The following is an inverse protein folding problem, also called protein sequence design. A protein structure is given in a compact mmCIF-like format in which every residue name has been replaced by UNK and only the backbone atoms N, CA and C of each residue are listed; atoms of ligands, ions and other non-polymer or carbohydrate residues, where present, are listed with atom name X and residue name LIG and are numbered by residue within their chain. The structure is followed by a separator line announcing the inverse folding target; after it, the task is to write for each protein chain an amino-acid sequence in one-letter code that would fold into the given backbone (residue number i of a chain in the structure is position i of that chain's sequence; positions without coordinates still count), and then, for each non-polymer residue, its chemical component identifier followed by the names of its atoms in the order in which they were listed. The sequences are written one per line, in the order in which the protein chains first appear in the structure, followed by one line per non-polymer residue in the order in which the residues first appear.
data_IF_693146016758
#
_entry.id   IF_693146016758
#
_cell.length_a   1.000
_cell.length_b   1.000
_cell.length_c   1.000
_cell.angle_alpha   90.00
_cell.angle_beta   90.00
_cell.angle_gamma   90.00
#
_symmetry.space_group_name_H-M   'P 1'
#
loop_
_entity.id
_entity.type
_entity.pdbx_description
1 polymer ?
#
# COMPACT_ATOMS: atom_id res chain seq x y z
N UNK A 1 12.12 0.91 13.44
CA UNK A 1 12.60 1.05 11.69
C UNK A 1 12.40 1.82 11.04
N UNK A 2 11.44 2.40 11.32
CA UNK A 2 10.64 3.57 10.59
C UNK A 2 11.57 4.98 10.99
N UNK A 3 11.62 5.40 12.24
CA UNK A 3 12.49 6.46 12.41
C UNK A 3 13.53 6.49 12.01
N UNK A 4 14.24 5.23 12.03
CA UNK A 4 15.89 4.81 11.41
C UNK A 4 16.25 5.89 9.92
N UNK A 5 14.97 4.95 9.20
CA UNK A 5 14.84 5.01 7.99
C UNK A 5 14.70 6.63 7.30
N UNK A 6 13.63 7.11 8.35
CA UNK A 6 13.57 8.57 7.99
C UNK A 6 14.56 9.52 8.08
N UNK A 7 15.62 9.10 9.70
CA UNK A 7 16.47 9.95 9.99
C UNK A 7 17.88 9.71 9.13
N UNK A 8 17.84 8.18 8.82
CA UNK A 8 19.44 8.23 8.82
C UNK A 8 19.32 7.69 6.97
N UNK A 9 17.89 7.24 6.33
CA UNK A 9 18.25 6.44 5.24
C UNK A 9 17.90 7.74 4.15
N UNK A 10 16.77 8.34 4.33
CA UNK A 10 15.82 8.79 3.46
C UNK A 10 17.05 10.21 2.78
N UNK A 11 16.95 10.93 2.17
CA UNK A 11 18.16 11.65 0.87
C UNK A 11 17.75 11.70 -0.06
N UNK A 12 17.88 13.10 -0.71
CA UNK A 12 18.34 13.06 -2.16
C UNK A 12 19.42 12.85 -2.82
N UNK A 13 19.77 12.30 -4.22
CA UNK A 13 20.91 12.28 -4.68
C UNK A 13 20.89 10.59 -4.46
N UNK A 14 20.26 9.68 -3.80
CA UNK A 14 20.17 8.03 -4.28
C UNK A 14 19.32 7.72 -5.06
N UNK A 15 19.08 6.76 -5.93
CA UNK A 15 18.39 6.07 -6.72
C UNK A 15 17.16 5.10 -5.61
N UNK A 16 16.06 5.28 -6.12
CA UNK A 16 14.99 3.93 -5.14
C UNK A 16 15.70 2.77 -4.98
N UNK A 17 16.01 2.56 -6.03
CA UNK A 17 16.66 0.84 -5.82
C UNK A 17 18.11 1.14 -4.72
N UNK A 18 18.62 2.01 -4.67
CA UNK A 18 19.75 2.15 -3.45
C UNK A 18 18.54 2.38 -2.10
N UNK A 19 18.12 3.38 -2.03
CA UNK A 19 16.91 3.27 -0.80
C UNK A 19 16.44 2.40 -0.36
N UNK A 20 16.08 1.45 -1.22
CA UNK A 20 15.14 0.14 -1.02
C UNK A 20 16.06 -0.85 -0.50
N UNK A 21 16.83 -1.20 -0.72
CA UNK A 21 18.02 -1.89 -0.92
C UNK A 21 19.04 -1.65 0.77
N UNK A 22 19.33 -0.68 1.06
CA UNK A 22 19.25 0.15 2.87
C UNK A 22 18.28 0.09 3.52
N UNK A 23 16.85 0.00 3.07
CA UNK A 23 16.08 -0.48 4.37
C UNK A 23 15.64 -1.65 4.20
N UNK A 24 16.28 -2.67 3.31
CA UNK A 24 16.47 -4.20 3.61
C UNK A 24 17.58 -4.17 4.50
N UNK A 25 18.90 -4.05 4.40
CA UNK A 25 19.78 -4.15 4.77
C UNK A 25 19.49 -3.76 6.47
N UNK A 26 19.03 -2.29 7.04
CA UNK A 26 18.15 -2.65 8.45
C UNK A 26 17.42 -3.32 8.67
N UNK A 27 16.45 -3.66 8.41
CA UNK A 27 14.88 -4.53 8.71
C UNK A 27 16.07 -6.20 8.91
N UNK A 28 17.22 -6.31 8.10
CA UNK A 28 18.24 -8.02 8.58
C UNK A 28 18.72 -7.68 9.45
N UNK A 29 19.73 -6.94 9.83
CA UNK A 29 20.54 -6.22 10.45
C UNK A 29 20.37 -5.87 11.53
N UNK A 30 19.69 -4.99 12.19
CA UNK A 30 19.00 -4.46 13.31
C UNK A 30 17.95 -5.10 14.02
N UNK A 31 17.18 -5.46 13.40
CA UNK A 31 15.64 -6.06 13.44
C UNK A 31 15.02 -7.84 13.06
N UNK A 32 15.96 -8.42 12.95
CA UNK A 32 16.48 -9.81 12.48
C UNK A 32 15.36 -10.30 11.27
N UNK A 33 14.92 -9.64 10.53
CA UNK A 33 13.71 -9.42 9.50
C UNK A 33 14.50 -10.14 8.43
N UNK A 34 13.94 -11.40 8.25
CA UNK A 34 14.79 -12.60 7.30
C UNK A 34 14.53 -12.40 6.26
N UNK A 35 12.87 -12.94 6.56
CA UNK A 35 11.67 -13.55 6.14
C UNK A 35 11.19 -12.37 4.40
N UNK A 36 11.16 -11.79 3.86
CA UNK A 36 10.60 -10.96 2.52
C UNK A 36 10.22 -12.08 1.56
N UNK A 37 8.70 -11.81 1.76
CA UNK A 37 7.60 -12.69 0.66
C UNK A 37 7.20 -11.85 -0.49
N UNK A 38 7.48 -10.98 -0.58
CA UNK A 38 7.34 -9.49 -1.57
C UNK A 38 8.28 -8.46 -2.08
N UNK A 39 7.86 -8.11 -2.69
CA UNK A 39 8.47 -6.75 -3.83
C UNK A 39 8.02 -5.43 -2.59
N UNK A 40 9.03 -4.96 -2.43
CA UNK A 40 9.36 -3.99 -1.35
C UNK A 40 9.38 -2.54 -2.60
N UNK A 41 8.25 -1.89 -2.32
CA UNK A 41 8.00 -0.54 -3.30
C UNK A 41 8.66 0.52 -2.26
N UNK A 42 9.77 1.62 -3.37
CA UNK A 42 10.08 2.62 -3.05
C UNK A 42 9.94 3.59 -4.15
N UNK A 43 9.07 4.48 -3.84
CA UNK A 43 9.05 5.65 -5.37
C UNK A 43 9.02 6.83 -5.27
N UNK A 44 9.37 7.64 -6.05
CA UNK A 44 9.73 9.16 -6.02
C UNK A 44 9.37 9.97 -6.93
N UNK A 45 8.81 10.97 -6.57
CA UNK A 45 8.09 12.13 -7.75
C UNK A 45 7.06 11.36 -8.79
N UNK A 46 7.63 11.35 -10.17
CA UNK A 46 7.19 10.88 -11.14
C UNK A 46 6.61 8.81 -11.25
N UNK A 47 7.82 8.64 -10.15
CA UNK A 47 7.82 6.91 -10.09
C UNK A 47 6.87 6.93 -9.31
N UNK A 48 5.84 7.48 -8.34
CA UNK A 48 4.60 7.10 -7.43
C UNK A 48 3.79 7.11 -8.20
N UNK A 49 3.44 7.87 -9.34
CA UNK A 49 2.05 7.72 -9.96
C UNK A 49 1.81 6.73 -10.87
N UNK A 50 2.72 5.71 -10.65
CA UNK A 50 3.25 4.13 -11.37
C UNK A 50 1.99 3.45 -10.79
N UNK A 51 0.85 2.50 -11.22
CA UNK A 51 0.42 1.15 -10.48
C UNK A 51 1.63 0.28 -10.18
N UNK A 52 0.98 0.18 -8.79
CA UNK A 52 2.02 -1.16 -7.78
C UNK A 52 3.24 -2.00 -8.70
N UNK A 53 2.37 -2.89 -9.37
CA UNK A 53 2.72 -3.99 -10.29
C UNK A 53 3.65 -3.28 -11.56
N UNK A 54 3.71 -2.25 -11.80
CA UNK A 54 4.73 -1.36 -12.80
C UNK A 54 6.42 -1.80 -12.28
N UNK A 55 7.23 -1.43 -13.03
CA UNK A 55 8.80 -1.58 -12.51
C UNK A 55 8.96 -0.10 -13.33
N UNK A 56 8.85 0.94 -13.06
CA UNK A 56 9.52 2.05 -13.62
C UNK A 56 10.72 2.47 -13.31
N UNK A 57 11.53 2.64 -15.13
CA UNK A 57 13.20 2.80 -14.92
C UNK A 57 13.78 3.36 -13.26
N UNK A 58 15.07 3.05 -12.44
CA UNK A 58 15.14 3.30 -11.60
C UNK A 58 15.35 4.93 -11.46
N UNK A 59 14.91 5.00 -10.37
CA UNK A 59 14.65 7.25 -10.86
C UNK A 59 16.03 7.55 -9.35
N UNK A 60 16.68 8.66 -9.53
CA UNK A 60 17.23 9.66 -8.69
C UNK A 60 16.15 10.08 -7.75
N UNK A 61 15.99 9.96 -6.58
CA UNK A 61 15.23 10.78 -5.63
C UNK A 61 15.86 12.51 -5.85
N UNK A 62 15.38 13.59 -5.76
CA UNK A 62 15.46 14.54 -5.71
C UNK A 62 15.06 15.36 -4.39
N UNK A 63 15.19 16.59 -4.42
CA UNK A 63 15.13 17.35 -2.96
C UNK A 63 13.75 17.51 -2.44
N UNK A 64 13.02 17.76 -3.51
CA UNK A 64 11.91 17.83 -3.11
C UNK A 64 10.40 16.98 -3.72
N UNK A 65 10.94 16.10 -3.66
CA UNK A 65 10.10 14.88 -4.28
C UNK A 65 9.74 13.63 -2.99
N UNK A 66 8.40 13.74 -2.87
CA UNK A 66 7.45 13.06 -2.16
C UNK A 66 7.65 11.58 -2.55
N UNK A 67 7.88 10.57 -1.27
CA UNK A 67 8.39 9.34 -1.83
C UNK A 67 7.00 8.59 -0.49
N UNK A 68 6.67 7.67 -2.15
CA UNK A 68 6.22 6.29 -1.27
C UNK A 68 6.91 5.21 -1.41
N UNK A 69 6.81 4.42 0.31
CA UNK A 69 7.83 3.68 0.59
C UNK A 69 6.42 2.39 1.54
N UNK A 70 6.10 1.87 0.46
CA UNK A 70 5.66 0.39 0.82
C UNK A 70 5.99 -1.29 1.12
N UNK A 71 6.02 -1.24 2.27
CA UNK A 71 7.34 -2.35 2.72
C UNK A 71 6.20 -4.05 3.20
N UNK A 72 5.30 -4.26 2.58
CA UNK A 72 3.82 -4.98 2.82
C UNK A 72 3.53 -5.36 1.90
N UNK A 73 2.96 -6.95 1.75
CA UNK A 73 2.44 -7.90 0.85
C UNK A 73 2.18 -7.21 -0.73
N UNK A 74 2.10 -7.50 -1.52
CA UNK A 74 0.82 -6.97 -2.47
C UNK A 74 0.35 -8.05 -3.02
N UNK A 75 -0.32 -9.49 -2.95
CA UNK A 75 -1.02 -10.49 -3.28
C UNK A 75 -2.55 -9.83 -3.62
N UNK A 76 -2.72 -8.26 -4.16
CA UNK A 76 -3.61 -7.75 -4.79
C UNK A 76 -3.73 -8.53 -6.35
N UNK A 77 -4.99 -9.59 -5.82
CA UNK A 77 -5.23 -10.53 -7.23
C UNK A 77 -6.17 -8.99 -8.30
N UNK A 78 -5.69 -8.99 -9.26
CA UNK A 78 -7.19 -8.53 -9.84
C UNK A 78 -8.21 -8.31 -10.00
N UNK A 79 -9.35 -7.58 -9.41
CA UNK A 79 -10.90 -7.67 -9.49
C UNK A 79 -11.08 -7.02 -10.71
N UNK A 80 -11.20 -7.00 -11.47
CA UNK A 80 -11.94 -6.07 -12.57
C UNK A 80 -13.36 -6.01 -12.25
N UNK A 81 -13.92 -4.67 -12.07
CA UNK A 81 -15.06 -3.95 -11.39
C UNK A 81 -15.59 -2.59 -12.60
N UNK A 82 -16.75 -3.01 -12.75
CA UNK A 82 -17.18 -2.26 -14.44
C UNK A 82 -18.13 -0.31 -13.41
N UNK A 83 -17.67 -0.11 -12.34
CA UNK A 83 -18.55 1.17 -11.60
C UNK A 83 -17.44 1.83 -10.78
N UNK A 84 -17.59 3.01 -10.42
CA UNK A 84 -16.77 3.81 -9.67
C UNK A 84 -17.02 3.69 -7.91
N UNK A 85 -15.87 3.25 -7.30
CA UNK A 85 -16.28 3.42 -6.23
C UNK A 85 -16.57 4.86 -5.80
N UNK A 86 -17.20 4.76 -3.98
CA UNK A 86 -17.27 6.04 -3.16
C UNK A 86 -16.07 6.48 -3.30
N UNK A 87 -14.18 5.88 -2.89
CA UNK A 87 -13.52 6.40 -2.84
C UNK A 87 -13.00 7.12 -4.00
N UNK A 88 -13.21 6.56 -4.93
CA UNK A 88 -13.05 7.73 -6.62
C UNK A 88 -13.69 8.64 -6.40
N UNK A 89 -15.14 8.82 -5.87
CA UNK A 89 -15.43 10.28 -5.87
C UNK A 89 -15.27 10.86 -5.03
N UNK A 90 -15.13 10.37 -3.18
CA UNK A 90 -14.23 11.25 -2.88
C UNK A 90 -13.33 12.01 -3.03
N UNK A 91 -12.30 11.56 -3.72
CA UNK A 91 -10.72 11.50 -4.02
C UNK A 91 -11.17 12.68 -5.17
N UNK A 92 -11.97 12.60 -6.23
CA UNK A 92 -12.21 13.72 -7.75
C UNK A 92 -12.87 14.89 -6.65
N UNK A 93 -13.68 15.12 -6.00
CA UNK A 93 -14.08 16.09 -5.21
C UNK A 93 -13.30 17.10 -4.47
N UNK A 94 -12.33 16.65 -4.47
CA UNK A 94 -10.89 17.59 -3.34
C UNK A 94 -10.18 17.54 -4.49
N UNK A 95 -10.67 17.25 -6.30
CA UNK A 95 -9.45 17.56 -7.22
C UNK A 95 -8.35 16.15 -6.79
N UNK A 96 -8.28 14.78 -6.66
CA UNK A 96 -7.41 14.36 -6.67
C UNK A 96 -8.06 12.85 -7.11
N UNK A 97 -6.60 12.23 -7.70
CA UNK A 97 -7.90 10.32 -8.24
C UNK A 97 -7.18 9.47 -7.26
N UNK A 98 -7.60 8.84 -7.30
CA UNK A 98 -7.83 7.17 -6.98
C UNK A 98 -6.71 6.46 -7.31
N UNK A 99 -5.33 6.11 -6.64
CA UNK A 99 -4.62 5.63 -7.27
C UNK A 99 -4.48 3.89 -7.52
N UNK A 100 -5.31 3.22 -6.92
CA UNK A 100 -5.32 1.82 -6.86
C UNK A 100 -6.69 1.05 -7.42
N UNK A 101 -6.67 -0.26 -7.14
CA UNK A 101 -7.64 -0.77 -7.72
C UNK A 101 -8.51 -1.63 -6.33
N UNK A 102 -8.30 -1.26 -5.06
CA UNK A 102 -8.93 -1.66 -4.16
C UNK A 102 -8.73 -0.50 -2.86
N UNK A 103 -9.18 -0.29 -1.93
CA UNK A 103 -9.29 0.61 -0.68
C UNK A 103 -9.24 0.46 0.61
N UNK A 104 -8.22 -1.24 0.86
CA UNK A 104 -7.90 -1.91 2.05
C UNK A 104 -8.35 -3.41 1.87
N UNK A 105 -7.98 -4.14 3.41
CA UNK A 105 -8.03 -5.66 3.09
C UNK A 105 -8.17 -6.05 4.54
N UNK A 106 -8.73 -7.76 4.61
CA UNK A 106 -8.72 -8.09 6.05
C UNK A 106 -7.49 -8.31 6.20
N UNK A 107 -7.08 -8.25 7.87
CA UNK A 107 -5.55 -8.53 8.46
C UNK A 107 -6.21 -9.79 9.35
N UNK A 108 -5.26 -10.73 8.80
CA UNK A 108 -5.24 -12.76 9.65
C UNK A 108 -4.11 -12.53 10.36
N UNK A 109 -3.63 -13.91 10.62
CA UNK A 109 -2.48 -14.30 11.60
C UNK A 109 -1.27 -13.50 10.16
N UNK A 110 -1.47 -13.13 9.08
CA UNK A 110 -0.62 -13.03 8.26
C UNK A 110 -1.64 -11.60 7.98
N UNK A 111 -0.23 -10.61 7.49
CA UNK A 111 -0.89 -9.45 6.75
C UNK A 111 -2.04 -9.30 5.39
N UNK A 112 -2.70 -10.20 4.74
CA UNK A 112 -3.74 -10.57 4.58
C UNK A 112 -4.24 -12.76 5.01
N UNK A 113 -5.41 -12.05 5.07
CA UNK A 113 -5.96 -12.97 5.62
C UNK A 113 -6.45 -13.76 3.76
N UNK A 114 -5.88 -15.05 3.86
CA UNK A 114 -5.99 -16.11 2.98
C UNK A 114 -7.10 -17.06 3.28
N UNK A 115 -8.11 -17.10 2.14
CA UNK A 115 -9.14 -18.34 2.31
C UNK A 115 -9.45 -18.70 0.91
N UNK A 116 -9.05 -20.00 1.00
CA UNK A 116 -9.38 -20.79 -0.34
C UNK A 116 -10.52 -20.42 -1.16
N UNK A 117 -10.35 -20.30 -2.38
CA UNK A 117 -11.52 -19.55 -3.40
C UNK A 117 -12.46 -18.77 -3.06
N UNK A 118 -12.19 -17.85 -1.58
CA UNK A 118 -12.35 -16.50 -1.46
C UNK A 118 -11.87 -15.22 -2.22
N UNK A 119 -11.87 -14.69 -2.79
CA UNK A 119 -10.97 -13.68 -3.60
C UNK A 119 -12.19 -12.04 -3.15
N UNK A 120 -13.30 -12.08 -2.55
CA UNK A 120 -13.98 -10.95 -2.57
C UNK A 120 -14.08 -10.76 -1.36
N UNK A 121 -14.49 -11.50 -0.40
CA UNK A 121 -15.14 -10.95 0.93
C UNK A 121 -13.74 -10.59 1.84
N UNK A 122 -12.95 -10.69 1.43
CA UNK A 122 -11.42 -10.14 2.10
C UNK A 122 -11.20 -9.27 1.74
N UNK A 123 -11.62 -8.28 0.88
CA UNK A 123 -11.03 -7.48 0.36
C UNK A 123 -11.69 -6.01 0.73
N UNK A 124 -11.94 -4.77 0.91
CA UNK A 124 -12.65 -3.79 0.71
C UNK A 124 -12.71 -3.46 -1.10
N UNK A 125 -13.73 -3.52 -1.65
CA UNK A 125 -13.45 -3.90 -3.10
C UNK A 125 -15.46 -3.92 -3.70
N UNK A 126 -14.99 -3.38 -4.35
CA UNK A 126 -16.51 -3.00 -5.46
C UNK A 126 -17.05 -4.68 -5.17
N UNK A 127 -18.59 -4.92 -5.01
CA UNK A 127 -19.24 -6.06 -4.77
C UNK A 127 -18.92 -6.69 -3.79
N UNK A 128 -18.08 -6.54 -2.68
CA UNK A 128 -17.78 -6.88 -1.50
C UNK A 128 -19.40 -6.54 -1.05
N UNK A 129 -20.34 -7.26 -0.34
CA UNK A 129 -21.35 -6.94 0.13
C UNK A 129 -21.77 -7.11 2.01
N UNK A 130 -20.75 -7.85 2.08
CA UNK A 130 -20.21 -8.56 3.47
C UNK A 130 -20.11 -7.44 4.76
N UNK A 131 -20.71 -7.19 5.70
CA UNK A 131 -20.46 -6.13 6.63
C UNK A 131 -19.01 -6.55 7.12
N UNK A 132 -18.33 -5.09 7.59
CA UNK A 132 -17.08 -5.25 8.31
C UNK A 132 -17.01 -5.69 9.68
N UNK A 133 -17.88 -5.80 9.95
CA UNK A 133 -18.11 -5.82 11.60
C UNK A 133 -18.49 -7.75 11.49
N UNK A 134 -18.79 -8.27 10.11
CA UNK A 134 -19.00 -9.63 9.99
C UNK A 134 -17.50 -10.89 10.79
N UNK A 135 -18.14 -11.50 12.05
CA UNK A 135 -17.14 -12.36 12.30
C UNK A 135 -16.60 -12.97 11.34
N UNK A 136 -14.91 -13.45 11.84
CA UNK A 136 -14.15 -14.51 11.30
C UNK A 136 -14.67 -16.03 11.48
N UNK A 137 -14.65 -16.93 10.74
CA UNK A 137 -14.98 -18.45 10.42
C UNK A 137 -14.53 -18.92 11.90
N UNK A 138 -13.38 -18.55 12.47
CA UNK A 138 -13.39 -19.11 14.37
C UNK A 138 -14.21 -18.17 14.66
N UNK A 139 -14.87 -17.56 14.70
CA UNK A 139 -15.74 -16.35 15.87
C UNK A 139 -14.97 -14.99 16.00
N UNK A 140 -13.93 -15.25 15.48
CA UNK A 140 -13.16 -14.05 16.22
C UNK A 140 -13.90 -12.44 15.24
N UNK A 141 -13.49 -11.65 16.43
CA UNK A 141 -13.59 -10.05 15.19
C UNK A 141 -12.77 -9.96 14.08
N UNK A 142 -12.96 -9.27 13.01
CA UNK A 142 -12.22 -9.56 11.70
C UNK A 142 -11.58 -7.97 11.97
N UNK A 143 -10.43 -7.85 11.50
CA UNK A 143 -9.27 -6.71 11.49
C UNK A 143 -9.01 -6.49 10.30
N UNK A 144 -8.98 -5.09 9.75
CA UNK A 144 -8.90 -4.45 8.30
C UNK A 144 -8.29 -3.53 8.54
N UNK A 145 -7.11 -3.42 7.17
CA UNK A 145 -6.27 -2.70 7.09
C UNK A 145 -7.48 -0.94 6.25
N UNK A 146 -7.14 0.08 6.14
CA UNK A 146 -7.80 1.16 5.57
C UNK A 146 -6.42 1.37 4.15
N UNK A 147 -6.42 1.47 3.09
CA UNK A 147 -5.49 1.85 2.50
C UNK A 147 -5.78 2.90 1.09
N UNK A 148 -5.02 4.43 1.42
CA UNK A 148 -5.72 4.77 0.64
C UNK A 148 -4.21 5.36 -0.52
N UNK A 149 -4.75 5.00 -1.47
CA UNK A 149 -3.52 5.92 -2.69
C UNK A 149 -4.07 7.19 -3.26
N UNK A 150 -3.73 8.26 -3.56
CA UNK A 150 -4.35 9.05 -3.79
C UNK A 150 -2.85 9.81 -4.61
N UNK A 151 -3.69 10.52 -6.04
CA UNK A 151 -2.69 11.21 -7.02
C UNK A 151 -2.93 11.87 -7.10
N UNK A 152 -2.08 13.45 -7.76
CA UNK A 152 -2.51 14.57 -8.60
C UNK A 152 -1.39 14.75 -9.73
N UNK A 153 -2.59 14.12 -10.73
CA UNK A 153 -1.59 14.08 -11.89
C UNK A 153 -1.48 15.70 -12.44
N UNK A 154 -1.61 16.57 -12.24
CA UNK A 154 -1.91 17.81 -12.22
C UNK A 154 -0.33 18.65 -11.95
N UNK A 155 0.00 18.04 -10.89
CA UNK A 155 1.41 18.34 -9.74
C UNK A 155 2.13 17.63 -9.92
N UNK A 156 2.11 16.13 -10.55
CA UNK A 156 2.99 15.28 -10.39
C UNK A 156 3.25 14.45 -8.64
N UNK A 157 2.14 14.52 -8.14
CA UNK A 157 2.27 14.05 -7.03
C UNK A 157 1.29 12.54 -6.68
N UNK A 158 2.06 11.95 -5.37
CA UNK A 158 1.26 10.64 -5.34
C UNK A 158 1.36 10.61 -3.42
N UNK A 159 0.32 9.90 -2.38
CA UNK A 159 0.08 10.44 -1.31
C UNK A 159 -0.07 8.52 -1.30
N UNK A 160 0.04 8.02 -0.26
CA UNK A 160 -0.06 6.89 0.40
C UNK A 160 -0.39 6.43 2.02
N UNK A 161 -1.79 6.31 2.32
CA UNK A 161 -1.72 6.38 3.81
C UNK A 161 -2.67 4.83 4.14
N UNK A 162 -1.85 4.05 5.20
CA UNK A 162 -2.56 2.96 5.98
C UNK A 162 -2.69 3.33 7.14
N UNK A 163 -3.84 2.36 7.92
CA UNK A 163 -4.67 2.52 9.21
C UNK A 163 -5.03 1.00 9.63
N UNK A 164 -4.97 0.55 10.46
CA UNK A 164 -5.36 -0.40 10.98
C UNK A 164 -6.80 -0.18 11.68
N UNK A 165 -7.83 -0.20 10.96
CA UNK A 165 -9.34 -0.42 11.43
C UNK A 165 -9.31 -1.36 12.47
N UNK A 166 -9.31 -1.07 13.67
CA UNK A 166 -10.08 -1.94 14.79
C UNK A 166 -11.55 -1.36 14.90
N UNK A 167 -12.31 -2.65 14.34
CA UNK A 167 -13.95 -2.42 14.95
C UNK A 167 -14.34 -2.39 16.33
N UNK A 168 -14.65 -1.42 16.78
CA UNK A 168 -15.49 -1.06 18.09
C UNK A 168 -16.25 -2.25 18.66
#
# INVERSE_FOLDING_TARGET
MFHEIERDLIRPGISEKVLKNEIYQLGATQYGIEIHWHKRLVRSGSSALRPFQENPPDRIIGEDDILVIELDDPHKKKIRNTLDPIWNRAAEEDGWSFGADLAGHLVGSFPHEHIPRDKTTLYNLKGNKVPMSTLGKNGKKRHWILEIHLQDHARGLATFYEQLLTAG
#
